data_IF_577625257823
#
_entry.id   IF_577625257823
#
_cell.length_a   1.000
_cell.length_b   1.000
_cell.length_c   1.000
_cell.angle_alpha   90.00
_cell.angle_beta   90.00
_cell.angle_gamma   90.00
#
_symmetry.space_group_name_H-M   'P 1'
#
loop_
_entity.id
_entity.type
_entity.pdbx_description
1 polymer ?
#
# COMPACT_ATOMS: atom_id res chain seq x y z
N UNK A 1 -6.60 14.93 -19.34
CA UNK A 1 -6.14 13.45 -20.25
C UNK A 1 -6.95 12.64 -19.18
N UNK A 2 -7.33 11.34 -20.00
CA UNK A 2 -8.13 10.29 -19.39
C UNK A 2 -7.04 9.37 -18.88
N UNK A 3 -6.50 9.23 -17.42
CA UNK A 3 -6.38 8.19 -16.44
C UNK A 3 -6.43 7.03 -17.09
N UNK A 4 -7.19 6.25 -17.92
CA UNK A 4 -7.48 4.50 -18.08
C UNK A 4 -6.73 4.18 -18.52
N UNK A 5 -5.85 3.80 -18.18
CA UNK A 5 -4.57 2.75 -19.00
C UNK A 5 -5.67 1.29 -18.51
N UNK A 6 -5.47 0.92 -19.89
CA UNK A 6 -5.88 -0.61 -20.29
C UNK A 6 -5.11 -1.21 -21.22
N UNK A 7 -4.78 -2.22 -20.74
CA UNK A 7 -3.36 -3.03 -21.52
C UNK A 7 -4.46 -4.28 -22.51
N UNK A 8 -3.38 -4.40 -23.40
CA UNK A 8 -4.59 -5.72 -24.65
C UNK A 8 -3.44 -6.55 -24.26
N UNK A 9 -4.46 -7.76 -24.62
CA UNK A 9 -3.45 -9.43 -24.78
C UNK A 9 -2.11 -9.36 -25.57
N UNK A 10 -2.62 -8.49 -26.80
CA UNK A 10 -0.80 -8.20 -27.86
C UNK A 10 -0.37 -7.41 -26.81
N UNK A 11 -0.38 -6.06 -26.07
CA UNK A 11 0.67 -5.98 -25.71
C UNK A 11 1.38 -6.33 -24.75
N UNK A 12 0.66 -6.93 -23.83
CA UNK A 12 0.69 -8.18 -22.65
C UNK A 12 1.83 -9.30 -23.29
N UNK A 13 1.16 -9.88 -24.43
CA UNK A 13 2.36 -11.21 -24.90
C UNK A 13 3.69 -10.16 -25.76
N UNK A 14 3.84 -9.00 -25.95
CA UNK A 14 4.95 -8.38 -26.38
C UNK A 14 5.85 -8.33 -25.26
N UNK A 15 4.95 -7.66 -24.44
CA UNK A 15 5.97 -7.42 -23.15
C UNK A 15 6.74 -8.44 -22.78
N UNK A 16 6.21 -9.58 -22.61
CA UNK A 16 6.77 -11.01 -21.81
C UNK A 16 7.30 -12.04 -22.74
N UNK A 17 7.06 -11.52 -23.89
CA UNK A 17 7.77 -12.40 -24.88
C UNK A 17 9.43 -11.60 -25.33
N UNK A 18 9.49 -10.32 -24.98
CA UNK A 18 10.84 -9.14 -24.64
C UNK A 18 11.33 -9.68 -23.47
N UNK A 19 11.13 -10.20 -22.45
CA UNK A 19 11.55 -10.52 -20.97
C UNK A 19 11.11 -11.90 -20.67
N UNK A 20 10.34 -12.57 -20.69
CA UNK A 20 9.94 -13.56 -20.21
C UNK A 20 11.50 -14.92 -20.49
N UNK A 21 12.61 -14.55 -21.28
CA UNK A 21 13.48 -15.80 -21.81
C UNK A 21 12.93 -16.74 -22.69
N UNK A 22 11.46 -16.78 -22.87
CA UNK A 22 11.44 -17.72 -24.19
C UNK A 22 10.72 -17.39 -25.27
N UNK A 23 11.39 -16.97 -26.39
CA UNK A 23 10.58 -16.39 -27.40
C UNK A 23 9.12 -17.07 -27.87
N UNK A 24 9.23 -18.48 -28.39
CA UNK A 24 8.01 -19.17 -28.17
C UNK A 24 7.10 -19.11 -27.75
N UNK A 25 7.41 -18.48 -26.05
CA UNK A 25 5.83 -18.58 -25.35
C UNK A 25 5.04 -17.67 -25.46
N UNK A 26 3.44 -18.98 -25.82
CA UNK A 26 2.32 -17.65 -25.57
C UNK A 26 1.36 -17.17 -24.60
N UNK A 27 0.75 -16.02 -24.10
CA UNK A 27 0.17 -16.06 -23.07
C UNK A 27 -1.45 -16.69 -23.18
N UNK A 28 -1.33 -17.73 -22.31
CA UNK A 28 -2.42 -18.25 -22.55
C UNK A 28 -3.50 -17.99 -21.96
N UNK A 29 -3.37 -17.21 -20.47
CA UNK A 29 -4.73 -16.14 -19.57
C UNK A 29 -3.96 -15.35 -19.38
N UNK A 30 -4.83 -14.36 -19.63
CA UNK A 30 -4.36 -12.65 -19.17
C UNK A 30 -5.92 -11.51 -18.42
N UNK A 31 -5.76 -11.68 -17.52
CA UNK A 31 -6.79 -11.40 -16.23
C UNK A 31 -6.23 -10.15 -15.50
N UNK A 32 -7.45 -9.06 -15.79
CA UNK A 32 -6.88 -7.83 -15.05
C UNK A 32 -7.54 -8.67 -13.13
N UNK A 33 -6.79 -7.72 -12.56
CA UNK A 33 -6.85 -8.50 -11.20
C UNK A 33 -7.52 -7.28 -10.52
N UNK A 34 -8.41 -7.35 -9.87
CA UNK A 34 -9.48 -6.78 -9.63
C UNK A 34 -9.14 -5.97 -7.57
N UNK A 35 -8.83 -5.35 -7.77
CA UNK A 35 -8.97 -4.92 -5.77
C UNK A 35 -9.98 -4.41 -5.03
N UNK A 36 -10.47 -5.16 -4.19
CA UNK A 36 -11.88 -4.91 -3.61
C UNK A 36 -11.14 -4.19 -2.44
N UNK A 37 -10.01 -4.45 -1.99
CA UNK A 37 -9.12 -3.69 -0.85
C UNK A 37 -8.91 -2.46 -0.86
N UNK A 38 -8.06 -1.87 0.69
CA UNK A 38 -7.85 -0.61 0.73
C UNK A 38 -6.55 -0.56 -0.35
N UNK A 39 -5.56 -0.95 -0.85
CA UNK A 39 -4.45 -1.15 -1.67
C UNK A 39 -4.95 -1.02 -3.17
N UNK A 40 -6.12 -0.54 -3.57
CA UNK A 40 -6.40 0.05 -5.11
C UNK A 40 -5.82 1.29 -4.94
N UNK A 41 -5.27 1.83 -6.26
CA UNK A 41 -4.62 2.79 -6.30
C UNK A 41 -4.97 3.26 -7.99
N UNK A 42 -5.78 4.36 -7.78
CA UNK A 42 -7.12 4.18 -9.43
C UNK A 42 -5.87 4.79 -10.18
N UNK A 43 -4.91 5.19 -10.32
CA UNK A 43 -4.01 4.80 -11.73
C UNK A 43 -2.91 3.90 -12.04
N UNK A 44 -2.69 3.10 -11.12
CA UNK A 44 -2.17 1.65 -11.69
C UNK A 44 -3.12 0.08 -11.58
N UNK A 45 -3.47 -0.27 -13.02
CA UNK A 45 -3.91 -1.48 -13.60
C UNK A 45 -2.82 -2.58 -12.66
N UNK A 46 -3.65 -4.20 -12.71
CA UNK A 46 -2.69 -5.26 -12.44
C UNK A 46 -3.55 -6.25 -13.00
N UNK A 47 -2.27 -7.34 -14.42
CA UNK A 47 -2.92 -7.99 -14.69
C UNK A 47 -2.25 -9.47 -14.15
N UNK A 48 -2.62 -10.90 -14.21
CA UNK A 48 -2.40 -11.49 -14.31
C UNK A 48 -1.57 -12.33 -15.25
N UNK A 49 -0.65 -13.12 -16.01
CA UNK A 49 -0.41 -13.33 -16.98
C UNK A 49 0.34 -14.61 -16.60
N UNK A 50 -0.59 -15.88 -17.34
CA UNK A 50 -0.39 -17.31 -17.61
C UNK A 50 0.73 -17.26 -19.09
N UNK A 51 1.57 -18.72 -19.04
CA UNK A 51 2.16 -18.64 -20.27
C UNK A 51 1.98 -20.21 -20.85
N UNK A 52 1.44 -20.55 -21.92
CA UNK A 52 1.34 -21.30 -22.38
C UNK A 52 2.51 -22.38 -22.65
N UNK A 53 2.32 -23.48 -21.93
CA UNK A 53 3.72 -24.37 -21.88
C UNK A 53 4.67 -23.82 -21.12
N UNK A 54 4.81 -23.37 -20.25
CA UNK A 54 5.60 -22.82 -19.62
C UNK A 54 5.21 -22.31 -17.90
N UNK A 55 5.48 -23.01 -16.81
CA UNK A 55 5.47 -22.83 -15.80
C UNK A 55 5.77 -21.47 -14.93
N UNK A 56 5.73 -20.49 -15.40
CA UNK A 56 6.29 -19.31 -15.44
C UNK A 56 4.89 -18.39 -15.30
N UNK A 57 4.61 -17.86 -14.40
CA UNK A 57 3.46 -16.79 -14.35
C UNK A 57 3.86 -15.12 -14.15
N UNK A 58 3.18 -14.36 -14.74
CA UNK A 58 3.54 -12.93 -14.18
C UNK A 58 2.57 -11.90 -13.95
N UNK A 59 2.52 -10.84 -13.03
CA UNK A 59 2.08 -9.94 -12.64
C UNK A 59 2.51 -8.75 -13.65
N UNK A 60 1.52 -8.04 -14.13
CA UNK A 60 2.06 -6.80 -14.91
C UNK A 60 1.09 -5.72 -14.34
N UNK A 61 2.24 -4.94 -13.83
CA UNK A 61 1.53 -3.16 -13.45
C UNK A 61 1.44 -2.27 -15.17
N UNK A 62 0.56 -1.63 -14.85
CA UNK A 62 0.21 -0.63 -15.68
C UNK A 62 -0.06 0.50 -15.05
N UNK A 63 0.52 1.92 -15.32
CA UNK A 63 -0.20 3.03 -14.76
C UNK A 63 0.29 4.06 -15.65
N UNK A 64 -0.70 5.12 -15.82
CA UNK A 64 -0.16 6.10 -16.75
C UNK A 64 1.26 6.72 -16.83
N UNK A 65 1.35 7.42 -18.26
CA UNK A 65 2.59 7.83 -18.11
C UNK A 65 2.50 9.30 -17.81
N UNK A 66 3.19 9.73 -16.68
CA UNK A 66 3.53 11.55 -16.36
C UNK A 66 3.25 12.39 -17.37
N UNK A 67 2.58 12.79 -17.16
CA UNK A 67 2.37 14.30 -18.22
C UNK A 67 3.37 14.94 -18.51
N UNK A 68 4.30 15.22 -19.30
CA UNK A 68 5.39 15.92 -19.90
C UNK A 68 4.99 17.79 -19.21
N UNK A 69 5.11 17.98 -18.64
CA UNK A 69 5.28 19.73 -18.12
C UNK A 69 4.04 19.81 -17.58
N UNK A 70 2.84 19.23 -16.75
CA UNK A 70 2.51 19.51 -16.11
C UNK A 70 3.10 19.46 -14.17
N UNK A 71 3.30 20.68 -14.46
CA UNK A 71 3.65 20.66 -12.73
C UNK A 71 2.50 20.12 -12.03
N UNK A 72 3.21 18.88 -11.54
CA UNK A 72 2.18 18.11 -10.62
C UNK A 72 2.34 18.23 -9.35
N UNK A 73 1.75 19.44 -8.74
CA UNK A 73 1.60 19.62 -7.50
C UNK A 73 0.36 18.97 -7.06
N UNK A 74 0.16 17.63 -7.53
CA UNK A 74 -0.39 16.78 -7.24
C UNK A 74 0.42 15.85 -6.10
N UNK A 75 0.96 16.69 -4.84
CA UNK A 75 1.59 16.02 -4.23
C UNK A 75 1.69 14.36 -3.37
N UNK A 76 0.66 13.81 -3.96
CA UNK A 76 0.05 12.72 -2.64
C UNK A 76 1.02 11.41 -3.21
N UNK A 77 1.64 10.91 -1.84
CA UNK A 77 2.75 9.26 -2.39
C UNK A 77 2.35 8.79 -2.84
N UNK A 78 2.22 8.30 -4.42
CA UNK A 78 2.14 6.49 -4.64
C UNK A 78 3.90 6.12 -5.40
N UNK A 79 3.93 5.32 -4.80
CA UNK A 79 5.49 4.80 -4.70
C UNK A 79 5.38 4.35 -6.54
N UNK A 80 6.32 5.02 -7.77
CA UNK A 80 6.63 4.96 -8.50
C UNK A 80 6.68 3.58 -9.09
N UNK A 81 6.57 3.13 -10.28
CA UNK A 81 7.15 1.71 -11.29
C UNK A 81 8.54 1.67 -10.24
N UNK A 82 9.62 2.49 -10.88
CA UNK A 82 10.64 1.68 -10.44
C UNK A 82 11.21 1.82 -9.20
N UNK A 83 10.64 2.89 -7.83
CA UNK A 83 10.65 2.51 -6.55
C UNK A 83 9.82 1.46 -5.97
N UNK A 84 8.95 0.84 -6.88
CA UNK A 84 8.09 0.06 -6.36
C UNK A 84 9.07 -1.98 -6.75
N UNK A 85 9.78 -1.47 -8.18
CA UNK A 85 10.64 -2.36 -8.24
C UNK A 85 12.11 -2.33 -7.27
N UNK A 86 12.41 -1.44 -6.78
CA UNK A 86 13.74 -1.71 -5.75
C UNK A 86 13.34 -1.87 -4.90
N UNK A 87 11.77 -1.38 -4.36
CA UNK A 87 11.58 -2.02 -3.08
C UNK A 87 11.30 -3.28 -3.23
N UNK A 88 10.53 -4.05 -3.73
CA UNK A 88 10.51 -5.15 -3.98
C UNK A 88 11.40 -6.46 -4.23
N UNK A 89 12.95 -5.78 -4.58
CA UNK A 89 14.14 -6.64 -4.72
C UNK A 89 14.55 -6.40 -3.72
N UNK A 90 14.70 -4.93 -3.25
CA UNK A 90 14.96 -5.16 -1.16
C UNK A 90 13.84 -5.94 -0.35
N UNK A 91 12.54 -6.07 -0.69
CA UNK A 91 11.95 -7.20 0.60
C UNK A 91 12.48 -8.85 -0.06
N UNK A 92 12.86 -9.27 -1.54
CA UNK A 92 13.32 -10.48 -1.59
C UNK A 92 14.81 -10.30 -1.08
N UNK A 93 15.19 -9.65 -1.10
CA UNK A 93 17.41 -9.73 -0.44
C UNK A 93 17.14 -9.71 0.91
N UNK A 94 16.14 -8.95 1.76
CA UNK A 94 16.18 -9.07 3.33
C UNK A 94 15.36 -9.57 4.01
N UNK A 95 14.16 -10.75 3.17
CA UNK A 95 13.10 -10.85 3.88
C UNK A 95 13.28 -12.45 3.40
N UNK A 96 12.39 -13.08 4.29
CA UNK A 96 11.83 -14.40 3.21
C UNK A 96 10.20 -14.32 2.72
N UNK A 97 9.66 -13.13 3.06
CA UNK A 97 8.10 -12.43 2.23
C UNK A 97 7.78 -12.77 1.10
N UNK A 98 7.30 -13.77 1.00
CA UNK A 98 7.11 -13.78 -0.72
C UNK A 98 6.14 -12.62 -1.67
N UNK A 99 7.20 -12.35 -2.40
CA UNK A 99 6.57 -11.18 -3.16
C UNK A 99 7.05 -11.67 -4.79
N UNK A 100 6.58 -11.03 -5.35
CA UNK A 100 6.54 -11.64 -7.02
C UNK A 100 8.22 -11.01 -7.45
N UNK A 101 8.65 -11.01 -8.19
CA UNK A 101 10.32 -10.71 -8.34
C UNK A 101 10.20 -9.88 -9.87
N UNK A 102 10.62 -8.51 -9.23
CA UNK A 102 10.91 -7.91 -10.53
C UNK A 102 11.61 -8.40 -11.57
N UNK A 103 11.08 -7.84 -12.87
CA UNK A 103 11.97 -8.64 -14.31
C UNK A 103 12.40 -7.29 -14.90
N UNK A 104 11.77 -6.36 -15.42
CA UNK A 104 11.50 -5.23 -15.74
C UNK A 104 10.41 -4.18 -15.70
N UNK A 105 10.96 -3.13 -15.87
CA UNK A 105 10.01 -1.83 -16.01
C UNK A 105 10.27 -0.56 -17.08
N UNK A 106 9.36 -0.25 -17.59
CA UNK A 106 9.70 1.27 -18.36
C UNK A 106 8.69 1.73 -18.02
N UNK A 107 9.46 3.07 -18.09
CA UNK A 107 8.15 4.54 -17.66
C UNK A 107 8.12 5.33 -18.99
N UNK A 108 8.51 5.07 -20.07
CA UNK A 108 8.89 5.95 -20.84
C UNK A 108 7.60 5.31 -22.39
N UNK A 109 6.93 4.32 -21.62
CA UNK A 109 5.56 3.68 -22.77
C UNK A 109 6.45 3.04 -23.85
N UNK A 110 7.56 2.24 -23.71
CA UNK A 110 8.29 1.81 -24.77
C UNK A 110 8.53 2.81 -25.24
N UNK A 111 9.30 3.73 -25.41
CA UNK A 111 9.86 4.99 -26.28
C UNK A 111 8.98 5.65 -26.91
N UNK A 112 7.14 5.62 -26.35
CA UNK A 112 6.39 6.24 -27.12
C UNK A 112 5.36 5.52 -27.77
N UNK A 113 5.62 4.38 -27.50
CA UNK A 113 4.74 2.70 -28.47
C UNK A 113 3.07 2.94 -27.81
N UNK A 114 3.33 2.92 -26.06
CA UNK A 114 2.37 3.17 -25.37
C UNK A 114 2.07 3.98 -24.15
N UNK A 115 0.91 4.38 -24.39
CA UNK A 115 -0.05 5.64 -23.39
C UNK A 115 0.32 5.32 -21.94
N UNK A 116 1.15 3.95 -21.10
CA UNK A 116 1.44 3.84 -19.86
C UNK A 116 2.64 3.50 -19.72
N UNK A 117 2.92 3.31 -18.80
CA UNK A 117 4.27 2.32 -18.22
C UNK A 117 3.94 1.67 -17.76
N UNK A 118 5.13 0.63 -17.38
CA UNK A 118 4.54 -0.74 -17.05
C UNK A 118 6.09 -1.49 -16.11
N UNK A 119 5.13 -1.91 -15.50
CA UNK A 119 6.24 -3.15 -14.00
C UNK A 119 5.66 -4.51 -14.72
N UNK A 120 6.88 -5.32 -14.89
CA UNK A 120 6.49 -6.40 -15.37
C UNK A 120 6.88 -7.80 -14.11
N UNK A 121 6.51 -8.29 -13.08
CA UNK A 121 6.90 -8.94 -12.19
C UNK A 121 6.69 -10.92 -12.40
N UNK A 122 7.89 -11.56 -12.27
CA UNK A 122 7.91 -12.82 -12.33
C UNK A 122 6.83 -13.38 -10.78
N UNK A 123 6.71 -14.44 -11.00
CA UNK A 123 5.63 -15.11 -10.12
C UNK A 123 6.56 -16.38 -9.74
N UNK A 124 7.23 -16.48 -8.69
CA UNK A 124 8.09 -18.18 -8.06
C UNK A 124 6.92 -18.75 -8.13
N UNK A 125 7.28 -19.64 -8.87
CA UNK A 125 6.13 -21.08 -9.22
C UNK A 125 6.40 -21.99 -7.22
N UNK A 126 5.54 -22.01 -6.70
CA UNK A 126 4.87 -22.56 -5.87
C UNK A 126 5.47 -24.04 -6.14
N UNK A 127 5.55 -24.76 -5.79
CA UNK A 127 5.87 -26.59 -6.41
C UNK A 127 4.55 -27.21 -6.78
N UNK A 128 3.50 -26.56 -7.25
CA UNK A 128 2.54 -26.89 -7.70
C UNK A 128 2.04 -26.30 -8.83
N UNK A 129 1.30 -26.91 -9.65
CA UNK A 129 1.18 -26.51 -11.11
C UNK A 129 -0.19 -25.91 -11.20
N UNK A 130 -0.68 -24.64 -11.43
CA UNK A 130 -1.84 -24.02 -12.18
C UNK A 130 -2.78 -23.89 -10.91
N UNK A 131 -2.88 -23.70 -9.44
CA UNK A 131 -4.18 -23.26 -8.84
C UNK A 131 -4.47 -22.19 -8.79
N UNK A 132 -5.99 -22.03 -9.46
CA UNK A 132 -6.57 -20.74 -9.16
C UNK A 132 -6.46 -20.24 -8.16
N UNK A 133 -6.02 -18.79 -8.80
CA UNK A 133 -5.35 -17.68 -7.44
C UNK A 133 -6.59 -17.06 -6.81
N UNK A 134 -6.53 -17.09 -5.78
CA UNK A 134 -7.49 -16.96 -4.47
C UNK A 134 -7.37 -16.50 -3.45
N UNK A 135 -7.40 -15.03 -3.60
CA UNK A 135 -7.60 -14.05 -2.48
C UNK A 135 -7.67 -14.54 -0.72
N UNK A 136 -7.25 -14.45 0.01
CA UNK A 136 -7.73 -14.61 1.23
C UNK A 136 -8.67 -14.40 1.49
N UNK A 137 -9.28 -13.42 1.34
CA UNK A 137 -10.57 -12.50 1.73
C UNK A 137 -11.57 -13.52 0.77
N UNK A 138 -11.64 -13.84 -0.20
CA UNK A 138 -12.46 -14.76 -1.15
C UNK A 138 -12.46 -16.58 -0.35
N UNK A 139 -11.33 -16.60 0.07
CA UNK A 139 -10.93 -18.29 0.23
C UNK A 139 -11.28 -18.52 2.08
N UNK A 140 -11.73 -17.03 2.67
CA UNK A 140 -12.04 -17.16 4.20
C UNK A 140 -13.35 -17.66 4.55
N UNK A 141 -14.13 -17.85 3.96
CA UNK A 141 -15.04 -18.46 4.23
C UNK A 141 -15.45 -20.29 4.12
N UNK A 142 -14.24 -20.74 3.68
CA UNK A 142 -14.18 -22.02 2.55
C UNK A 142 -12.93 -22.61 3.48
N UNK A 143 -11.94 -21.78 4.62
CA UNK A 143 -11.35 -21.91 5.01
C UNK A 143 -11.25 -22.66 6.46
N UNK A 144 -11.00 -24.11 7.47
CA UNK A 144 -11.03 -24.61 8.14
C UNK A 144 -10.41 -23.16 9.39
N UNK A 145 -11.11 -23.57 10.67
CA UNK A 145 -9.97 -22.72 12.12
C UNK A 145 -8.64 -22.78 11.37
N UNK A 146 -8.13 -23.97 11.30
CA UNK A 146 -6.36 -24.59 11.42
C UNK A 146 -5.92 -23.73 10.48
N UNK A 147 -6.63 -24.05 8.96
CA UNK A 147 -5.77 -23.59 8.00
C UNK A 147 -6.04 -22.12 7.97
N UNK A 148 -7.19 -21.47 8.29
CA UNK A 148 -6.81 -19.82 8.68
C UNK A 148 -6.15 -19.48 9.71
N UNK A 149 -5.95 -20.18 10.75
CA UNK A 149 -5.11 -19.39 12.02
C UNK A 149 -3.51 -19.93 11.08
N UNK A 150 -3.40 -20.76 10.86
CA UNK A 150 -2.10 -21.30 10.37
C UNK A 150 -1.58 -20.21 9.18
N UNK A 151 -2.60 -19.49 8.28
CA UNK A 151 -2.23 -18.23 7.49
C UNK A 151 -2.25 -16.80 8.37
N UNK A 152 -3.15 -17.08 9.08
CA UNK A 152 -2.90 -15.33 9.87
C UNK A 152 -1.84 -15.89 10.79
N UNK A 153 -0.97 -16.60 11.54
CA UNK A 153 0.20 -16.43 11.71
C UNK A 153 1.47 -16.29 10.91
N UNK A 154 1.30 -16.90 9.88
CA UNK A 154 1.85 -16.32 8.82
C UNK A 154 2.19 -15.29 8.45
N UNK A 155 1.09 -14.41 8.47
CA UNK A 155 0.80 -12.99 8.00
C UNK A 155 1.59 -12.34 8.70
N UNK A 156 1.23 -12.50 10.10
CA UNK A 156 1.95 -12.12 11.45
C UNK A 156 3.60 -12.16 11.54
N UNK A 157 3.90 -12.84 11.12
CA UNK A 157 5.60 -13.18 10.75
C UNK A 157 6.05 -12.56 9.49
N UNK A 158 5.10 -12.75 8.43
CA UNK A 158 5.76 -11.66 7.54
C UNK A 158 5.62 -9.72 7.57
N UNK A 159 4.82 -9.48 8.57
CA UNK A 159 4.09 -8.48 8.64
C UNK A 159 5.64 -7.69 9.73
N UNK A 160 6.19 -9.00 10.62
CA UNK A 160 7.12 -8.41 11.24
C UNK A 160 7.99 -8.86 10.78
N UNK A 161 8.69 -9.20 9.39
CA UNK A 161 9.80 -9.29 8.61
C UNK A 161 9.98 -8.35 7.89
N UNK A 162 8.95 -7.61 7.18
CA UNK A 162 8.33 -6.49 6.80
C UNK A 162 9.07 -5.28 7.55
N UNK A 163 8.62 -5.21 8.96
CA UNK A 163 9.06 -3.93 9.84
C UNK A 163 10.63 -4.02 10.25
N UNK A 164 11.16 -5.50 9.82
CA UNK A 164 12.51 -5.73 9.89
C UNK A 164 13.17 -5.06 9.19
N UNK A 165 13.21 -4.46 8.05
CA UNK A 165 13.40 -3.81 6.74
C UNK A 165 13.29 -2.50 7.60
N UNK A 166 14.52 -1.85 7.18
CA UNK A 166 14.34 -0.53 8.14
C UNK A 166 15.34 0.48 7.02
N UNK A 167 15.21 2.48 7.08
CA UNK A 167 15.95 2.94 6.76
C UNK A 167 16.23 4.15 7.22
N UNK A 168 17.03 5.18 6.50
CA UNK A 168 17.66 6.48 7.59
C UNK A 168 16.75 7.25 7.07
N UNK A 169 15.70 7.31 6.38
CA UNK A 169 14.63 8.58 6.46
C UNK A 169 13.14 8.07 6.79
N UNK A 170 12.76 8.96 6.65
CA UNK A 170 10.99 8.18 6.79
C UNK A 170 9.97 8.79 5.52
N UNK A 171 9.32 8.70 5.30
CA UNK A 171 8.27 8.85 3.82
C UNK A 171 8.20 7.73 3.10
N UNK A 172 8.58 8.52 1.61
CA UNK A 172 8.05 6.94 0.46
C UNK A 172 9.43 6.54 0.28
N UNK A 173 9.07 5.25 -0.38
CA UNK A 173 10.43 4.65 -0.96
C UNK A 173 10.90 5.26 -2.03
N UNK A 174 11.71 5.41 -2.71
CA UNK A 174 12.50 6.05 -4.03
C UNK A 174 13.25 4.74 -4.57
N UNK A 175 13.49 5.29 -5.65
CA UNK A 175 14.24 4.40 -6.78
C UNK A 175 15.95 3.97 -6.62
N UNK A 176 16.40 5.18 -6.45
CA UNK A 176 18.08 5.37 -5.70
C UNK A 176 18.01 5.48 -4.64
N UNK A 177 18.94 4.77 -3.70
CA UNK A 177 19.49 5.39 -2.33
C UNK A 177 20.66 6.65 -2.91
N UNK A 178 19.84 7.31 -2.65
CA UNK A 178 19.85 9.05 -3.21
C UNK A 178 21.40 9.34 -2.82
N UNK A 179 22.57 10.30 -3.34
CA UNK A 179 24.02 10.35 -2.57
C UNK A 179 24.15 10.98 -1.77
N UNK A 180 22.87 11.86 -1.60
CA UNK A 180 22.26 12.57 -0.48
C UNK A 180 21.30 12.59 -0.12
N UNK A 181 20.68 12.35 0.56
CA UNK A 181 19.02 12.08 1.67
C UNK A 181 18.03 13.60 0.76
N UNK A 182 17.32 12.84 0.01
CA UNK A 182 16.81 14.00 -0.39
C UNK A 182 16.58 15.45 0.26
N UNK A 183 16.29 16.22 -0.42
CA UNK A 183 15.96 18.07 0.60
C UNK A 183 14.52 17.65 0.60
N UNK A 184 14.60 17.83 2.02
CA UNK A 184 13.12 17.56 2.84
C UNK A 184 12.25 19.00 2.72
N UNK A 185 10.92 18.38 2.85
CA UNK A 185 9.82 19.01 2.37
C UNK A 185 9.55 20.04 4.03
N UNK A 186 10.62 21.60 3.82
CA UNK A 186 10.30 22.22 5.01
C UNK A 186 8.97 22.71 5.64
N UNK A 187 8.34 22.39 6.73
CA UNK A 187 7.56 23.22 7.23
C UNK A 187 7.00 24.55 7.50
N UNK A 188 8.33 25.17 7.65
CA UNK A 188 8.34 26.87 7.59
C UNK A 188 7.41 26.93 5.99
N UNK A 189 7.73 26.21 5.16
CA UNK A 189 6.54 26.79 4.13
C UNK A 189 4.73 26.16 3.82
N UNK A 190 4.68 25.47 5.05
CA UNK A 190 3.61 25.02 5.51
C UNK A 190 2.78 25.82 6.28
N UNK A 191 3.88 26.60 7.48
CA UNK A 191 3.05 27.41 8.26
C UNK A 191 3.01 29.06 8.00
N UNK A 192 3.62 29.38 6.74
CA UNK A 192 3.52 30.67 6.28
C UNK A 192 4.06 31.90 7.38
N UNK A 193 5.01 31.39 7.96
CA UNK A 193 6.35 32.26 8.58
C UNK A 193 6.73 33.10 7.63
N UNK A 194 6.23 34.31 6.60
CA UNK A 194 7.22 35.23 5.50
C UNK A 194 7.85 35.55 6.14
N UNK A 195 9.39 35.07 6.47
CA UNK A 195 10.45 35.80 7.25
C UNK A 195 11.08 36.58 5.84
N UNK A 196 10.30 37.93 5.57
CA UNK A 196 10.82 38.70 4.47
C UNK A 196 11.75 39.48 5.36
N UNK A 197 13.06 39.24 5.32
CA UNK A 197 14.22 39.70 5.93
C UNK A 197 15.49 39.25 6.16
N UNK A 198 16.07 39.00 4.90
CA UNK A 198 17.44 38.33 4.98
C UNK A 198 18.53 38.02 4.00
N UNK A 199 19.20 39.02 3.14
CA UNK A 199 19.89 38.31 2.10
C UNK A 199 21.10 37.54 2.90
N UNK A 200 20.69 36.56 3.54
CA UNK A 200 22.01 35.58 3.37
C UNK A 200 22.60 35.10 2.50
N UNK A 201 23.48 34.99 1.97
CA UNK A 201 24.07 33.89 1.39
C UNK A 201 24.85 32.55 2.30
N UNK A 202 24.24 31.75 1.95
CA UNK A 202 24.88 30.13 1.69
C UNK A 202 25.48 29.36 2.79
N UNK A 203 23.77 28.97 3.07
CA UNK A 203 23.77 27.33 4.24
C UNK A 203 23.16 26.30 3.40
N UNK A 204 24.12 25.78 2.76
CA UNK A 204 23.91 24.06 2.66
C UNK A 204 23.41 23.59 3.82
N UNK A 205 22.21 23.92 4.64
CA UNK A 205 21.53 23.81 5.69
C UNK A 205 21.00 22.27 5.32
N UNK A 206 21.60 21.15 6.50
CA UNK A 206 21.10 19.79 6.16
C UNK A 206 19.66 19.88 6.61
N UNK A 207 18.96 19.44 6.29
CA UNK A 207 17.28 19.09 6.25
C UNK A 207 17.03 18.29 7.08
N UNK A 208 16.66 18.67 8.38
CA UNK A 208 16.70 17.63 9.41
C UNK A 208 15.19 17.03 9.64
N UNK A 209 14.36 17.26 8.97
CA UNK A 209 12.89 16.99 8.92
C UNK A 209 12.40 15.42 8.74
N UNK A 210 13.10 15.57 7.67
CA UNK A 210 13.30 13.65 7.02
C UNK A 210 13.45 12.63 8.15
N UNK A 211 14.40 13.11 9.15
CA UNK A 211 14.67 12.09 10.21
C UNK A 211 13.75 12.11 11.22
N UNK A 212 12.21 13.14 11.56
CA UNK A 212 11.60 12.65 12.19
C UNK A 212 10.22 12.28 11.98
N UNK A 213 10.01 11.32 12.29
CA UNK A 213 8.45 10.96 11.83
C UNK A 213 7.53 11.26 11.98
N UNK A 214 7.24 12.29 13.20
CA UNK A 214 6.14 13.71 13.11
C UNK A 214 5.99 14.34 12.09
N UNK A 215 7.13 15.34 11.56
CA UNK A 215 7.28 16.32 10.66
C UNK A 215 6.97 15.25 9.35
N UNK A 216 7.31 14.22 9.11
CA UNK A 216 6.74 13.27 7.80
C UNK A 216 5.25 12.99 7.88
N UNK A 217 5.15 12.34 8.78
CA UNK A 217 3.64 12.58 8.95
C UNK A 217 3.12 13.53 8.88
N UNK A 218 2.90 14.63 9.39
CA UNK A 218 2.38 16.15 9.60
C UNK A 218 2.26 16.48 8.03
N UNK A 219 3.11 16.45 7.18
CA UNK A 219 3.76 16.66 5.85
C UNK A 219 2.09 16.04 4.73
N UNK A 220 2.61 14.69 5.18
CA UNK A 220 1.83 13.47 4.38
C UNK A 220 0.43 13.64 4.42
N UNK A 221 -0.34 14.04 5.74
CA UNK A 221 -1.51 14.29 6.03
C UNK A 221 -1.54 15.52 5.09
N UNK A 222 -0.90 16.17 5.50
CA UNK A 222 -1.67 17.64 4.80
C UNK A 222 -1.94 18.03 3.40
N UNK A 223 -1.02 16.83 2.75
CA UNK A 223 -0.89 16.96 1.71
C UNK A 223 -2.42 16.22 0.80
N UNK A 224 -2.74 15.11 1.48
CA UNK A 224 -3.93 14.63 1.76
C UNK A 224 -5.18 15.22 1.87
N UNK A 225 -4.68 15.59 2.63
CA UNK A 225 -6.15 17.11 3.60
C UNK A 225 -5.64 17.80 1.87
N UNK A 226 -4.92 18.55 1.57
CA UNK A 226 -5.00 19.57 0.43
C UNK A 226 -5.98 18.49 -1.38
N UNK A 227 -5.09 18.00 -1.21
CA UNK A 227 -5.63 17.09 -1.98
C UNK A 227 -7.38 16.76 -2.01
N UNK A 228 -7.78 16.14 -0.90
CA UNK A 228 -9.40 15.99 -0.99
C UNK A 228 -10.11 17.11 -0.83
N UNK A 229 -9.40 18.11 0.13
CA UNK A 229 -10.40 19.83 0.17
C UNK A 229 -9.89 20.38 -0.68
N UNK A 230 -8.90 20.37 -1.27
CA UNK A 230 -8.67 21.32 -2.61
C UNK A 230 -9.11 21.71 -3.76
N UNK A 231 -9.08 23.09 -4.21
CA UNK A 231 -10.12 24.01 -4.44
C UNK A 231 -11.34 23.26 -5.82
N UNK A 232 -12.55 23.41 -5.32
CA UNK A 232 -13.37 22.99 -6.66
C UNK A 232 -13.67 24.35 -7.00
N UNK A 233 -12.78 25.34 -6.59
CA UNK A 233 -12.99 27.03 -6.80
C UNK A 233 -12.48 27.80 -7.81
N UNK A 234 -13.18 27.00 -8.99
CA UNK A 234 -12.99 28.43 -10.18
C UNK A 234 -14.27 28.98 -10.33
N UNK A 235 -15.34 28.26 -9.49
CA UNK A 235 -17.09 28.51 -9.53
C UNK A 235 -17.01 29.00 -8.04
N UNK A 236 -16.61 29.55 -7.20
CA UNK A 236 -17.17 30.73 -6.29
C UNK A 236 -17.92 30.28 -5.33
N UNK A 237 -18.31 28.73 -4.96
CA UNK A 237 -18.84 28.55 -4.19
C UNK A 237 -18.37 27.89 -3.05
N UNK A 238 -17.91 28.93 -2.22
CA UNK A 238 -16.75 28.70 -0.54
C UNK A 238 -17.72 27.86 0.43
N UNK A 239 -18.36 25.94 0.14
CA UNK A 239 -18.37 25.13 1.15
C UNK A 239 -17.42 23.90 0.97
N UNK A 240 -16.18 23.72 0.95
CA UNK A 240 -16.10 22.57 0.22
C UNK A 240 -15.64 21.50 1.09
N UNK A 241 -15.80 21.86 2.72
CA UNK A 241 -15.84 21.21 3.24
C UNK A 241 -17.15 20.19 3.99
N UNK A 242 -18.31 20.75 3.02
CA UNK A 242 -19.68 19.81 3.31
C UNK A 242 -19.58 18.91 2.89
N UNK A 243 -18.82 17.98 2.12
CA UNK A 243 -18.56 16.73 1.68
C UNK A 243 -17.68 15.52 2.23
N UNK A 244 -16.73 16.72 3.10
CA UNK A 244 -16.20 15.48 4.06
C UNK A 244 -16.90 15.02 5.50
N UNK A 245 -18.11 16.26 5.80
CA UNK A 245 -18.39 16.12 7.51
C UNK A 245 -17.32 16.32 8.36
N UNK A 246 -15.99 17.27 7.87
CA UNK A 246 -15.46 17.33 8.97
C UNK A 246 -15.06 18.89 8.58
N UNK A 247 -14.66 19.62 10.30
CA UNK A 247 -13.53 21.09 10.29
C UNK A 247 -12.40 21.22 10.00
N UNK A 248 -11.45 21.23 8.77
CA UNK A 248 -10.22 21.09 8.30
C UNK A 248 -9.66 21.69 9.12
N UNK A 249 -9.73 23.28 9.62
CA UNK A 249 -9.08 23.77 10.95
C UNK A 249 -9.08 23.64 12.23
N UNK A 250 -10.30 22.83 12.64
CA UNK A 250 -10.70 22.25 13.86
C UNK A 250 -9.87 20.93 14.28
N UNK A 251 -9.49 20.22 12.85
CA UNK A 251 -8.54 18.79 12.54
C UNK A 251 -7.15 19.49 12.71
N UNK A 252 -7.27 20.37 12.49
CA UNK A 252 -5.63 21.14 12.08
C UNK A 252 -5.22 21.62 13.68
N UNK A 253 -6.03 21.97 14.25
CA UNK A 253 -6.22 22.60 15.98
C UNK A 253 -5.84 21.36 16.63
N UNK A 254 -6.37 19.97 16.27
CA UNK A 254 -6.27 19.39 17.07
C UNK A 254 -4.73 18.77 16.92
N UNK A 255 -4.20 18.44 15.34
CA UNK A 255 -3.05 18.07 14.95
C UNK A 255 -1.90 19.16 15.57
N UNK A 256 -2.16 20.12 15.81
CA UNK A 256 -1.01 20.85 16.47
C UNK A 256 -0.85 21.03 17.95
N UNK A 257 -2.27 20.10 18.84
CA UNK A 257 -1.93 19.64 20.23
C UNK A 257 -1.14 18.79 20.08
N UNK A 258 -1.47 17.80 19.19
CA UNK A 258 -0.74 16.80 19.14
C UNK A 258 0.74 16.47 18.99
N UNK A 259 1.06 17.25 17.78
CA UNK A 259 2.49 17.71 17.54
C UNK A 259 3.14 18.45 19.07
N UNK A 260 2.69 19.32 19.82
CA UNK A 260 3.28 20.16 21.15
C UNK A 260 2.82 18.76 22.40
N UNK A 261 2.43 18.23 21.85
CA UNK A 261 2.58 16.84 22.93
C UNK A 261 3.74 15.65 22.41
N UNK A 262 4.30 15.99 21.32
CA UNK A 262 5.24 14.77 20.73
C UNK A 262 4.75 13.56 20.90
N UNK A 263 3.54 13.38 20.22
CA UNK A 263 2.51 11.88 19.85
C UNK A 263 3.55 11.02 18.94
N UNK A 264 4.00 11.94 18.09
CA UNK A 264 4.78 10.88 17.21
C UNK A 264 5.56 10.58 17.00
N UNK A 265 7.05 11.40 18.05
CA UNK A 265 8.74 11.40 18.28
C UNK A 265 9.22 9.67 18.87
N UNK A 266 7.79 9.22 18.68
CA UNK A 266 8.43 7.40 19.84
C UNK A 266 8.49 6.63 18.85
N UNK A 267 8.60 7.18 17.32
CA UNK A 267 9.39 6.47 16.20
C UNK A 267 10.81 6.55 16.10
N UNK A 268 11.63 5.85 16.77
CA UNK A 268 13.06 6.30 16.29
C UNK A 268 13.69 5.28 15.32
N UNK A 269 12.89 4.75 14.47
CA UNK A 269 13.46 4.35 13.09
C UNK A 269 12.74 3.89 12.60
N UNK A 270 12.92 4.35 10.95
CA UNK A 270 11.65 4.00 10.01
C UNK A 270 11.28 2.57 9.44
N UNK A 271 10.60 1.93 9.44
CA UNK A 271 10.40 0.66 9.10
C UNK A 271 9.40 0.32 7.93
N UNK A 272 9.51 -0.46 7.04
CA UNK A 272 8.91 -0.51 5.58
C UNK A 272 7.82 -0.96 6.36
N UNK A 273 6.15 -0.37 6.15
CA UNK A 273 4.87 -0.48 6.51
C UNK A 273 4.30 -0.29 5.19
N UNK A 274 3.45 -1.18 4.84
CA UNK A 274 2.81 -1.57 4.15
C UNK A 274 1.18 -0.87 4.48
N UNK A 275 0.39 -0.02 4.48
CA UNK A 275 -0.21 0.48 4.76
C UNK A 275 -1.49 0.80 4.63
N UNK A 276 -1.50 0.26 3.39
CA UNK A 276 -3.24 -0.45 2.65
C UNK A 276 -3.06 -1.91 2.69
N UNK A 277 -2.26 -2.44 3.09
CA UNK A 277 -2.62 -3.80 3.01
C UNK A 277 -3.79 -4.24 3.55
N UNK A 278 -4.39 -5.72 2.54
CA UNK A 278 -5.36 -6.30 3.12
C UNK A 278 -5.62 -7.67 2.83
N UNK A 279 -6.71 -8.24 2.63
CA UNK A 279 -6.67 -9.78 2.78
C UNK A 279 -7.29 -9.79 1.04
N UNK A 280 -7.55 -9.02 0.34
CA UNK A 280 -7.57 -9.21 -1.19
C UNK A 280 -6.20 -8.96 -1.27
N UNK A 281 -4.88 -8.56 -1.06
CA UNK A 281 -3.72 -8.72 -1.15
C UNK A 281 -3.01 -9.94 -1.34
N UNK A 282 -3.49 -11.00 -0.26
CA UNK A 282 -2.98 -12.38 0.16
C UNK A 282 -3.49 -13.35 -0.65
N UNK A 283 -2.21 -13.43 -1.61
CA UNK A 283 -2.61 -14.79 -2.35
C UNK A 283 -2.46 -16.34 -1.76
N UNK A 284 -3.35 -16.93 -1.53
CA UNK A 284 -3.35 -17.94 -0.60
C UNK A 284 -3.46 -19.44 -2.17
N UNK A 285 -2.75 -20.16 -1.58
CA UNK A 285 -2.49 -21.66 -2.16
C UNK A 285 -2.73 -22.95 -1.26
N UNK A 286 -4.04 -23.69 -1.86
CA UNK A 286 -4.49 -24.76 -1.28
C UNK A 286 -3.93 -25.94 -2.01
N UNK A 287 -3.06 -26.44 -1.36
CA UNK A 287 -2.19 -27.97 -1.88
C UNK A 287 -2.56 -28.99 -1.21
N UNK A 288 -3.01 -30.13 -1.89
CA UNK A 288 -4.13 -31.53 -1.79
C UNK A 288 -3.12 -31.86 -0.84
N UNK A 289 -3.11 -32.81 -0.09
CA UNK A 289 -2.08 -33.58 0.45
C UNK A 289 -1.54 -34.79 -0.53
N UNK A 290 -0.49 -34.83 -0.79
CA UNK A 290 0.25 -35.59 -1.57
C UNK A 290 -0.37 -37.01 -0.93
N UNK A 291 -0.96 -37.75 -1.18
CA UNK A 291 -1.45 -39.11 -0.82
C UNK A 291 0.02 -40.01 -0.48
N UNK A 292 0.53 -39.97 0.53
CA UNK A 292 1.78 -40.52 1.07
C UNK A 292 1.09 -42.46 0.34
N UNK A 293 1.87 -42.55 -0.29
CA UNK A 293 1.62 -43.99 -0.71
C UNK A 293 1.43 -45.35 0.22
N UNK A 294 0.09 -45.52 0.14
CA UNK A 294 -0.63 -46.30 0.53
C UNK A 294 0.05 -47.39 2.05
N UNK A 295 0.60 -46.94 2.80
CA UNK A 295 0.25 -48.00 3.82
C UNK A 295 -0.73 -48.35 4.41
N UNK A 296 -2.15 -48.56 3.81
CA UNK A 296 -3.13 -49.91 4.22
C UNK A 296 -3.03 -49.79 5.90
N UNK A 297 -3.79 -49.12 6.75
CA UNK A 297 -4.60 -49.44 7.62
C UNK A 297 -5.25 -49.29 8.70
N UNK A 298 -5.13 -47.18 8.36
CA UNK A 298 -5.59 -46.30 9.49
C UNK A 298 -6.97 -45.68 8.41
N UNK A 299 -7.82 -46.18 8.47
CA UNK A 299 -9.32 -45.11 7.99
C UNK A 299 -9.75 -44.52 9.25
N UNK A 300 -9.11 -43.07 9.36
CA UNK A 300 -9.64 -42.35 10.36
C UNK A 300 -8.94 -41.21 11.07
N UNK A 301 -8.87 -40.12 9.62
CA UNK A 301 -9.01 -38.63 9.43
C UNK A 301 -8.68 -38.61 8.25
N UNK A 302 -10.27 -38.15 7.62
CA UNK A 302 -9.42 -36.91 6.35
C UNK A 302 -8.60 -36.27 6.07
N UNK A 303 -7.74 -36.46 5.39
CA UNK A 303 -6.29 -35.35 5.21
C UNK A 303 -6.83 -34.18 4.67
N UNK A 304 -6.36 -33.14 5.64
CA UNK A 304 -7.26 -32.08 5.28
C UNK A 304 -5.92 -30.96 4.22
N UNK A 305 -6.51 -30.30 3.40
CA UNK A 305 -5.16 -29.83 2.37
C UNK A 305 -4.28 -28.88 3.22
N UNK A 306 -3.36 -28.56 2.63
CA UNK A 306 -2.48 -27.88 3.42
C UNK A 306 -2.63 -26.76 2.68
N UNK A 307 -3.10 -24.99 3.71
CA UNK A 307 -3.06 -24.09 3.06
C UNK A 307 -1.81 -23.12 3.60
N UNK A 308 -1.05 -22.44 2.57
CA UNK A 308 -0.34 -21.74 2.72
C UNK A 308 -0.28 -20.19 1.95
N UNK A 309 0.28 -19.40 2.69
CA UNK A 309 0.38 -17.90 1.67
C UNK A 309 1.23 -18.54 0.36
N UNK A 310 0.86 -18.17 -1.11
CA UNK A 310 1.56 -17.90 -2.05
C UNK A 310 2.33 -16.94 -2.16
N UNK A 311 1.80 -15.91 -2.19
CA UNK A 311 2.96 -14.46 -2.00
C UNK A 311 2.05 -13.11 -2.20
N UNK A 312 2.20 -12.25 -1.74
CA UNK A 312 1.56 -10.38 -1.38
C UNK A 312 1.40 -10.09 -3.03
N UNK A 313 0.21 -10.09 -3.71
CA UNK A 313 -0.17 -9.13 -4.54
C UNK A 313 1.07 -7.56 -4.33
N UNK A 314 1.78 -7.33 -5.41
CA UNK A 314 2.72 -5.74 -5.20
C UNK A 314 1.88 -4.82 -4.95
N UNK A 315 1.19 -4.76 -3.82
CA UNK A 315 0.01 -3.60 -3.86
C UNK A 315 0.77 -2.01 -3.02
N UNK A 316 2.16 -2.04 -3.00
CA UNK A 316 2.63 -1.27 -1.62
C UNK A 316 2.69 0.05 -2.70
N UNK A 317 1.78 0.82 -3.59
CA UNK A 317 1.43 1.45 -4.19
C UNK A 317 1.05 3.01 -2.65
N UNK A 318 0.90 2.66 -1.36
CA UNK A 318 1.31 3.29 -0.48
C UNK A 318 2.18 3.15 0.57
N UNK A 319 2.91 2.26 0.05
CA UNK A 319 3.92 1.87 1.37
C UNK A 319 5.05 2.96 1.77
N UNK A 320 5.33 2.93 2.91
CA UNK A 320 6.03 4.41 4.08
C UNK A 320 6.99 3.86 4.57
N UNK A 321 8.07 4.49 5.00
CA UNK A 321 9.31 3.84 5.83
C UNK A 321 8.35 5.12 7.19
N UNK A 322 7.83 4.43 7.96
CA UNK A 322 7.18 4.84 8.74
C UNK A 322 6.71 3.80 10.43
N UNK A 323 5.65 4.37 10.82
CA UNK A 323 5.31 3.61 12.25
C UNK A 323 4.76 2.21 11.65
N UNK A 324 4.31 1.28 12.02
CA UNK A 324 4.14 -0.17 11.66
C UNK A 324 2.75 0.34 12.82
N UNK A 325 2.39 1.38 13.57
CA UNK A 325 0.97 0.71 13.90
C UNK A 325 0.40 2.01 12.93
N UNK A 326 0.70 2.31 11.76
CA UNK A 326 0.00 2.78 10.84
C UNK A 326 -1.12 1.58 9.74
N UNK A 327 -0.95 0.79 9.56
CA UNK A 327 -0.50 -0.56 8.76
C UNK A 327 -2.26 -0.82 8.96
N UNK A 328 -3.03 -0.96 8.25
CA UNK A 328 -4.39 -1.79 7.59
C UNK A 328 -4.87 -2.63 8.58
N UNK A 329 -3.68 -3.97 8.85
CA UNK A 329 -3.84 -5.26 9.56
C UNK A 329 -4.29 -4.72 10.66
N UNK A 330 -3.99 -3.56 11.21
CA UNK A 330 -3.93 -3.32 13.14
C UNK A 330 -5.04 -2.65 13.01
N UNK A 331 -6.12 -2.18 12.24
CA UNK A 331 -7.38 -1.32 12.43
C UNK A 331 -8.18 -2.08 12.77
N UNK A 332 -9.44 -2.05 13.85
CA UNK A 332 -10.46 -2.54 14.38
C UNK A 332 -11.07 -3.16 12.94
N UNK A 333 -11.53 -4.33 12.83
CA UNK A 333 -11.63 -5.84 13.98
C UNK A 333 -9.98 -6.38 14.42
N UNK A 334 -8.61 -5.69 13.81
CA UNK A 334 -7.66 -6.64 13.54
C UNK A 334 -7.07 -5.65 14.85
N UNK A 335 -5.72 -6.40 14.98
CA UNK A 335 -4.98 -7.83 14.48
C UNK A 335 -5.73 -8.83 15.72
N UNK A 336 -6.11 -9.99 14.77
CA UNK A 336 -6.72 -11.04 15.67
C UNK A 336 -5.65 -11.70 16.07
N UNK A 337 -6.04 -12.90 17.10
CA UNK A 337 -5.00 -13.72 17.93
C UNK A 337 -3.70 -14.16 17.77
N UNK A 338 -3.91 -14.89 16.22
CA UNK A 338 -3.26 -15.57 15.30
C UNK A 338 -2.11 -15.05 14.40
N UNK A 339 -2.66 -13.64 13.97
CA UNK A 339 -1.76 -12.53 13.78
C UNK A 339 -0.62 -11.62 14.12
N UNK A 340 -1.11 -11.55 15.97
CA UNK A 340 -0.90 -11.03 17.28
C UNK A 340 0.87 -12.17 17.29
N UNK A 341 0.16 -13.52 17.77
CA UNK A 341 1.27 -14.40 18.08
C UNK A 341 2.64 -14.46 17.00
N UNK A 342 2.11 -14.28 15.48
CA UNK A 342 3.26 -14.66 14.21
C UNK A 342 4.23 -13.56 14.68
N UNK A 343 2.87 -12.14 14.53
CA UNK A 343 4.13 -11.17 14.90
C UNK A 343 4.89 -10.68 15.96
N UNK A 344 4.66 -11.31 16.98
CA UNK A 344 5.28 -11.00 18.08
C UNK A 344 6.33 -12.33 18.57
N UNK A 345 6.17 -13.30 17.80
CA UNK A 345 7.17 -14.79 17.33
C UNK A 345 6.71 -15.49 18.70
N UNK A 346 5.68 -15.47 19.58
CA UNK A 346 4.77 -16.37 20.66
C UNK A 346 5.51 -15.60 22.04
N UNK A 347 5.97 -13.88 22.03
CA UNK A 347 6.70 -13.65 23.10
C UNK A 347 5.20 -13.40 23.47
N UNK A 348 5.28 -13.74 25.28
CA UNK A 348 4.39 -13.20 25.89
C UNK A 348 4.24 -11.68 26.14
N UNK A 349 2.48 -11.47 26.07
CA UNK A 349 2.37 -10.17 26.39
C UNK A 349 3.23 -8.96 25.52
N UNK A 350 3.57 -9.53 24.06
CA UNK A 350 3.33 -8.91 22.79
C UNK A 350 2.05 -7.70 22.31
N UNK A 351 1.83 -6.25 22.66
CA UNK A 351 0.90 -5.87 22.56
C UNK A 351 1.05 -4.48 21.47
N UNK A 352 0.76 -4.48 20.43
CA UNK A 352 1.11 -2.58 19.68
C UNK A 352 0.59 -1.57 20.57
N UNK A 353 -0.47 -1.58 21.15
CA UNK A 353 -0.89 -0.74 21.84
C UNK A 353 -0.80 -1.19 23.27
N UNK A 354 0.31 -0.58 24.22
CA UNK A 354 -0.01 -0.79 25.32
C UNK A 354 -0.21 0.34 26.05
N UNK A 355 -0.05 1.54 25.04
CA UNK A 355 -0.63 3.33 26.08
C UNK A 355 -1.71 3.77 25.24
N UNK A 356 -2.19 4.65 26.57
CA UNK A 356 -3.53 5.59 25.67
C UNK A 356 -3.37 6.55 24.48
N UNK A 357 -1.79 7.05 24.82
CA UNK A 357 -1.29 7.73 23.46
C UNK A 357 -1.30 6.93 21.96
N UNK A 358 -0.76 5.93 22.50
CA UNK A 358 -0.89 4.82 21.08
C UNK A 358 -2.36 4.79 20.33
N UNK A 359 -3.43 4.80 21.35
CA UNK A 359 -4.86 4.96 20.92
C UNK A 359 -5.07 6.72 20.36
N UNK A 360 -4.29 7.35 20.46
CA UNK A 360 -4.83 8.52 19.80
C UNK A 360 -4.15 8.70 18.82
N UNK A 361 -2.93 8.41 18.80
CA UNK A 361 -1.95 7.63 17.49
C UNK A 361 -2.80 7.12 16.94
N UNK A 362 -3.38 5.84 16.70
CA UNK A 362 -4.22 5.28 16.12
C UNK A 362 -5.38 5.72 15.57
N UNK A 363 -5.84 6.79 16.06
CA UNK A 363 -7.15 7.42 15.61
C UNK A 363 -6.28 8.37 14.21
N UNK A 364 -5.78 9.03 14.49
CA UNK A 364 -4.56 9.62 13.83
C UNK A 364 -4.15 9.26 12.36
N UNK A 365 -4.10 7.90 12.60
CA UNK A 365 -3.52 6.63 11.35
C UNK A 365 -4.70 6.29 10.81
N UNK A 366 -6.29 6.15 11.64
CA UNK A 366 -7.42 5.95 10.97
C UNK A 366 -7.70 7.47 9.73
N UNK A 367 -7.41 8.45 10.40
CA UNK A 367 -7.98 9.79 9.46
C UNK A 367 -7.20 9.38 8.82
N UNK A 368 -5.50 9.48 8.91
CA UNK A 368 -4.77 9.40 7.59
C UNK A 368 -5.37 8.24 6.22
N UNK A 369 -5.56 7.01 6.62
CA UNK A 369 -6.25 5.93 5.65
C UNK A 369 -7.41 6.31 5.39
N UNK A 370 -8.33 7.11 6.11
CA UNK A 370 -9.48 7.75 5.06
C UNK A 370 -9.59 8.59 4.17
N UNK A 371 -8.51 9.37 4.65
CA UNK A 371 -7.71 10.17 3.51
C UNK A 371 -7.11 9.90 2.35
N UNK A 372 -6.43 8.54 2.48
CA UNK A 372 -6.23 7.99 1.23
C UNK A 372 -6.94 7.19 0.37
N UNK A 373 -8.20 6.84 1.35
CA UNK A 373 -9.52 6.50 0.40
C UNK A 373 -9.98 7.13 -0.76
N UNK A 374 -10.08 8.46 -0.18
CA UNK A 374 -10.97 9.80 -0.56
C UNK A 374 -10.20 10.35 -1.58
N UNK A 375 -8.90 10.38 -1.42
CA UNK A 375 -8.33 10.83 -2.20
C UNK A 375 -8.08 9.97 -3.55
N UNK A 376 -7.59 8.71 -3.42
CA UNK A 376 -8.00 7.76 -4.27
C UNK A 376 -9.12 7.95 -4.98
N UNK A 377 -10.61 7.82 -4.72
CA UNK A 377 -11.56 7.97 -5.21
C UNK A 377 -11.68 9.19 -6.11
N UNK A 378 -11.11 10.30 -5.34
CA UNK A 378 -11.20 11.62 -5.86
C UNK A 378 -10.24 11.90 -7.39
N UNK A 379 -9.43 11.24 -7.67
CA UNK A 379 -8.52 10.65 -8.52
C UNK A 379 -9.30 9.75 -9.46
N UNK A 380 -9.62 8.56 -9.38
CA UNK A 380 -10.88 7.89 -9.60
C UNK A 380 -11.88 8.29 -10.84
N UNK A 381 -12.49 9.34 -10.49
CA UNK A 381 -13.65 10.36 -10.84
C UNK A 381 -12.75 11.12 -11.67
N UNK A 382 -11.68 11.79 -11.28
CA UNK A 382 -11.23 12.92 -12.26
C UNK A 382 -10.40 11.78 -13.74
N UNK A 383 -10.62 10.32 -13.71
CA UNK A 383 -9.90 9.81 -14.68
C UNK A 383 -11.21 9.57 -15.93
N UNK A 384 -12.51 9.66 -15.24
CA UNK A 384 -13.69 9.33 -16.26
C UNK A 384 -13.76 7.74 -16.24
N UNK A 385 -13.44 6.94 -15.04
CA UNK A 385 -13.74 5.01 -15.23
C UNK A 385 -14.81 5.15 -14.49
N UNK A 386 -15.75 6.24 -14.31
CA UNK A 386 -16.95 5.85 -12.94
C UNK A 386 -18.16 5.02 -13.49
N UNK A 387 -18.74 4.90 -15.13
CA UNK A 387 -19.73 4.28 -15.55
C UNK A 387 -20.03 2.91 -15.41
N UNK A 388 -18.72 1.49 -15.42
CA UNK A 388 -19.12 0.25 -15.11
C UNK A 388 -18.83 -0.48 -14.24
N UNK A 389 -18.35 0.13 -12.87
CA UNK A 389 -18.01 -0.46 -12.00
C UNK A 389 -17.81 -0.06 -10.77
N UNK A 390 -19.59 0.59 -10.64
CA UNK A 390 -20.07 1.31 -9.20
C UNK A 390 -19.98 0.93 -8.15
N UNK A 391 -20.13 -0.54 -8.39
CA UNK A 391 -20.34 -1.33 -6.64
C UNK A 391 -18.82 -1.49 -6.23
N UNK A 392 -17.97 -1.94 -6.73
CA UNK A 392 -17.01 -2.46 -6.15
C UNK A 392 -16.06 -0.93 -5.51
N UNK A 393 -16.11 -0.83 -4.16
CA UNK A 393 -15.30 -0.08 -3.92
C UNK A 393 -15.84 1.24 -3.20
N UNK A 394 -17.40 1.25 -3.54
CA UNK A 394 -18.44 2.26 -2.57
C UNK A 394 -18.73 2.30 -1.04
N UNK A 395 -18.27 0.87 -0.45
CA UNK A 395 -18.65 0.06 0.83
C UNK A 395 -17.79 1.11 1.42
N UNK A 396 -15.89 1.29 0.87
CA UNK A 396 -14.92 1.95 1.72
C UNK A 396 -14.92 3.60 1.99
N UNK A 397 -15.80 3.81 0.56
CA UNK A 397 -15.44 5.62 0.36
C UNK A 397 -17.04 5.71 1.03
N UNK A 398 -18.09 4.88 1.37
CA UNK A 398 -18.79 5.34 2.64
C UNK A 398 -18.09 4.76 3.87
N UNK A 399 -17.55 3.88 4.17
CA UNK A 399 -16.92 4.06 5.56
C UNK A 399 -15.66 5.22 6.00
N UNK A 400 -14.64 5.26 4.77
CA UNK A 400 -13.95 6.78 5.00
C UNK A 400 -15.10 8.17 5.32
N UNK A 401 -16.04 8.26 4.48
CA UNK A 401 -17.13 9.31 4.90
C UNK A 401 -17.53 9.22 6.54
N UNK A 402 -17.75 8.15 6.62
CA UNK A 402 -18.24 7.76 8.12
C UNK A 402 -17.13 7.85 8.99
N UNK A 403 -15.86 7.28 9.19
CA UNK A 403 -14.89 7.14 9.76
C UNK A 403 -14.45 8.49 10.34
N UNK A 404 -14.10 9.67 9.41
CA UNK A 404 -13.32 10.86 9.78
C UNK A 404 -13.74 11.34 10.41
N UNK A 405 -15.62 11.70 10.05
CA UNK A 405 -15.95 12.53 11.28
C UNK A 405 -15.92 12.17 12.84
N UNK A 406 -16.24 10.41 12.87
CA UNK A 406 -16.10 10.70 14.38
C UNK A 406 -14.82 10.12 14.65
N UNK A 407 -13.37 10.13 13.99
CA UNK A 407 -12.35 10.24 14.60
C UNK A 407 -11.89 11.64 14.80
N UNK A 408 -12.38 12.36 14.41
CA UNK A 408 -12.10 13.76 14.44
C UNK A 408 -13.22 14.51 15.63
N UNK A 409 -14.13 13.54 15.89
CA UNK A 409 -14.76 14.12 17.31
C UNK A 409 -14.24 13.38 18.62
N UNK A 410 -13.47 11.92 18.36
CA UNK A 410 -12.61 11.57 19.15
C UNK A 410 -10.86 12.28 19.56
N UNK A 411 -10.63 12.63 18.41
CA UNK A 411 -9.51 13.40 18.75
C UNK A 411 -9.44 14.66 19.55
N UNK A 412 -10.91 15.45 19.83
CA UNK A 412 -11.43 16.57 20.46
C UNK A 412 -11.01 16.33 21.55
N UNK A 413 -11.42 15.32 22.31
CA UNK A 413 -11.05 15.22 23.57
C UNK A 413 -9.99 13.97 23.98
N UNK A 414 -8.97 13.29 23.00
CA UNK A 414 -7.64 12.66 23.21
C UNK A 414 -6.74 12.69 24.19
N UNK A 415 -6.16 12.04 24.87
CA UNK A 415 -4.98 12.12 25.60
C UNK A 415 -4.30 12.31 24.65
N UNK A 416 -3.11 12.90 24.75
CA UNK A 416 -1.74 12.92 24.07
C UNK A 416 -0.87 13.06 24.30
N UNK A 417 -0.84 12.60 26.17
CA UNK A 417 0.64 12.67 27.27
C UNK A 417 0.24 10.87 27.66
#
# INVERSE_FOLDING_TARGET
MTCSVRVTLQQAQVIVGSHGGNPGARVSSFTEVKSAGYSYTACTRKYHIALSGSEKCYVLLASPLAAIGENMTSTAPSITLPALSALLTRILDSTSVPVPRPVEHNVSGGDGKWDFGWLLLQLTPSTQSYLPISTLASLRPTLSPRQLARIELRLGTYLRALHGITNEWFGVPVDRPLSEPPAAPSLDSLFGANQSGGDGEGGEGEDWTRYSWQDTFVLQLEELLAEVCGDEGANGNTDSGEGLGINVEELRRYLSRAIGSFLFEDVEMPRLIWVTGSEEDVIVSLTPEKGSHASSDTAGAGGEAEADIAYFLPTFGHALWGDPLMEAWFLPPGPNQAITEGYFDGEEGGALIVFPRQKTKRVWYTVYMALIVLAEERRRQRTGDGETGVAEGWEKVVWAKEVLPKCVNILKDAPCY
#
